data_IF_170787553563
#
_entry.id   IF_170787553563
#
_cell.length_a   1.000
_cell.length_b   1.000
_cell.length_c   1.000
_cell.angle_alpha   90.00
_cell.angle_beta   90.00
_cell.angle_gamma   90.00
#
_symmetry.space_group_name_H-M   'P 1'
#
loop_
_entity.id
_entity.type
_entity.pdbx_description
1 polymer ?
#
# COMPACT_ATOMS: atom_id res chain seq x y z
N UNK A 1 -4.18 10.43 33.60
CA UNK A 1 -4.02 11.93 33.32
C UNK A 1 -4.80 12.42 32.57
N UNK A 2 -5.38 13.91 32.87
CA UNK A 2 -6.40 14.79 31.81
C UNK A 2 -5.61 15.40 30.54
N UNK A 3 -6.11 15.44 29.60
CA UNK A 3 -5.79 15.74 28.52
C UNK A 3 -6.39 17.70 28.89
N UNK A 4 -4.96 17.95 28.92
CA UNK A 4 -5.36 19.68 28.85
C UNK A 4 -4.62 20.14 27.76
N UNK A 5 -4.68 19.88 26.62
CA UNK A 5 -4.15 20.81 25.68
C UNK A 5 -5.40 21.37 24.98
N UNK A 6 -5.36 22.83 24.76
CA UNK A 6 -5.90 23.85 23.76
C UNK A 6 -5.82 24.07 22.50
N UNK A 7 -6.85 23.96 21.92
CA UNK A 7 -6.52 23.78 20.32
C UNK A 7 -6.02 25.69 19.83
N UNK A 8 -4.78 25.83 18.90
CA UNK A 8 -4.23 26.12 18.60
C UNK A 8 -5.35 27.37 17.40
N UNK A 9 -5.46 28.55 17.40
CA UNK A 9 -5.35 29.67 15.91
C UNK A 9 -4.52 29.23 14.97
N UNK A 10 -5.07 29.24 13.99
CA UNK A 10 -3.96 29.37 12.41
C UNK A 10 -2.48 30.69 12.87
N UNK A 11 -3.04 31.37 13.35
CA UNK A 11 -2.01 32.35 13.86
C UNK A 11 -0.96 32.17 14.68
N UNK A 12 -1.61 31.21 16.05
CA UNK A 12 -0.78 30.86 17.12
C UNK A 12 -0.14 29.62 16.56
N UNK A 13 -0.29 28.80 15.91
CA UNK A 13 0.10 27.73 14.92
C UNK A 13 1.20 28.13 14.09
N UNK A 14 1.20 29.41 12.93
CA UNK A 14 2.21 30.24 12.97
C UNK A 14 3.83 30.55 13.91
N UNK A 15 3.07 31.56 15.08
CA UNK A 15 4.41 31.67 16.07
C UNK A 15 4.69 30.96 16.96
N UNK A 16 4.20 29.75 16.92
CA UNK A 16 4.86 28.53 17.27
C UNK A 16 5.57 28.02 16.38
N UNK A 17 5.58 28.02 15.11
CA UNK A 17 6.40 28.30 14.18
C UNK A 17 8.02 28.60 14.13
N UNK A 18 7.70 29.82 14.17
CA UNK A 18 8.73 31.01 14.81
C UNK A 18 9.08 30.69 15.64
N UNK A 19 8.49 30.51 16.99
CA UNK A 19 9.28 30.42 18.12
C UNK A 19 10.32 29.41 18.35
N UNK A 20 10.14 28.09 17.13
CA UNK A 20 11.04 27.08 17.24
C UNK A 20 12.25 27.56 16.45
N UNK A 21 11.98 28.29 15.52
CA UNK A 21 13.14 29.03 14.74
C UNK A 21 13.24 28.63 13.17
N UNK A 22 11.60 28.05 12.84
CA UNK A 22 11.15 28.17 11.29
C UNK A 22 10.96 29.51 10.52
N UNK A 23 12.01 29.81 9.58
CA UNK A 23 11.81 30.72 9.25
C UNK A 23 10.50 31.05 8.27
N UNK A 24 9.40 32.20 8.01
CA UNK A 24 8.10 31.86 7.40
C UNK A 24 8.36 33.52 6.64
N UNK A 25 8.98 33.88 5.41
CA UNK A 25 8.83 34.36 4.53
C UNK A 25 7.63 34.73 4.39
N UNK A 26 6.41 33.81 3.66
CA UNK A 26 5.69 34.49 3.40
C UNK A 26 3.96 34.08 4.15
N UNK A 27 3.94 34.98 5.02
CA UNK A 27 3.20 34.19 6.03
C UNK A 27 1.47 33.89 5.29
N UNK A 28 0.97 34.73 4.35
CA UNK A 28 0.16 34.08 3.80
C UNK A 28 0.09 32.85 3.15
N UNK A 29 1.12 32.54 2.34
CA UNK A 29 0.76 31.35 2.33
C UNK A 29 1.45 30.09 3.10
N UNK A 30 1.75 30.49 4.24
CA UNK A 30 1.87 29.96 5.37
C UNK A 30 0.64 29.42 5.94
N UNK A 31 -0.71 30.35 6.07
CA UNK A 31 -1.60 30.51 6.03
C UNK A 31 -2.55 29.70 6.13
N UNK A 32 -2.68 29.82 4.54
CA UNK A 32 -3.53 29.23 3.40
C UNK A 32 -2.66 27.58 3.58
N UNK A 33 -1.65 27.28 3.82
CA UNK A 33 -1.45 25.72 3.99
C UNK A 33 -2.11 25.74 5.06
N UNK A 34 -1.45 25.87 6.29
CA UNK A 34 -2.01 25.59 7.68
C UNK A 34 -3.51 25.34 7.81
N UNK A 35 -4.44 26.19 6.95
CA UNK A 35 -6.02 26.28 6.91
C UNK A 35 -6.24 25.22 6.23
N UNK A 36 -5.54 24.53 4.89
CA UNK A 36 -6.14 23.53 4.78
C UNK A 36 -5.62 21.97 4.85
N UNK A 37 -4.68 22.25 5.79
CA UNK A 37 -3.65 21.24 6.08
C UNK A 37 -3.41 20.60 7.19
N UNK A 38 -4.36 20.21 7.94
CA UNK A 38 -3.95 19.85 9.32
C UNK A 38 -2.38 19.92 9.96
N UNK A 39 -2.27 20.67 11.14
CA UNK A 39 -0.88 20.87 11.55
C UNK A 39 -0.72 19.64 12.12
N UNK A 40 -1.30 18.53 12.74
CA UNK A 40 -0.65 17.68 13.30
C UNK A 40 -0.41 16.57 12.09
N UNK A 41 -0.66 16.79 10.25
CA UNK A 41 -0.23 16.13 9.42
C UNK A 41 1.00 16.61 9.20
N UNK A 42 1.12 17.94 8.97
CA UNK A 42 2.26 18.42 8.90
C UNK A 42 3.41 18.32 9.67
N UNK A 43 2.93 17.78 10.95
CA UNK A 43 4.34 17.45 12.16
C UNK A 43 5.25 16.24 11.61
N UNK A 44 4.60 15.32 10.72
CA UNK A 44 5.38 14.38 10.24
C UNK A 44 6.32 15.16 9.18
N UNK A 45 6.01 15.99 8.55
CA UNK A 45 7.25 17.44 7.58
C UNK A 45 8.25 17.76 8.57
N UNK A 46 7.61 18.10 9.44
CA UNK A 46 8.49 19.18 10.54
C UNK A 46 9.77 18.48 11.01
N UNK A 47 9.09 16.95 11.61
CA UNK A 47 10.43 15.59 12.13
C UNK A 47 11.70 15.99 11.83
N UNK A 48 11.59 15.94 10.36
CA UNK A 48 13.31 15.51 9.42
C UNK A 48 14.16 17.53 9.95
N UNK A 49 13.48 18.35 10.02
CA UNK A 49 13.99 19.47 9.86
C UNK A 49 14.07 19.62 11.45
N UNK A 50 13.45 19.46 12.33
CA UNK A 50 14.23 19.67 14.06
C UNK A 50 15.19 18.89 14.25
N UNK A 51 16.28 19.69 15.25
CA UNK A 51 17.22 19.39 16.05
C UNK A 51 16.52 19.06 17.35
N UNK A 52 17.69 18.36 18.21
CA UNK A 52 17.32 18.13 19.93
C UNK A 52 16.75 19.30 20.30
N UNK A 53 15.82 19.01 21.60
CA UNK A 53 14.53 20.46 22.15
C UNK A 53 13.70 20.55 20.92
N UNK A 54 13.42 19.96 19.86
CA UNK A 54 12.21 20.88 19.28
C UNK A 54 12.23 21.99 18.56
N UNK A 55 13.53 22.21 18.82
CA UNK A 55 13.79 23.83 17.23
C UNK A 55 13.95 22.97 15.94
N UNK A 56 14.37 24.03 14.85
CA UNK A 56 14.60 23.67 13.43
C UNK A 56 15.84 24.00 13.66
N UNK A 57 16.52 23.18 12.93
CA UNK A 57 18.15 23.44 12.07
C UNK A 57 18.25 24.95 11.91
N UNK A 58 19.18 25.74 11.80
CA UNK A 58 19.51 26.75 11.26
C UNK A 58 19.08 26.89 9.96
N UNK A 59 18.03 27.92 9.62
CA UNK A 59 17.90 29.07 7.97
C UNK A 59 16.46 27.77 7.59
N UNK A 60 16.26 26.75 8.33
CA UNK A 60 14.97 25.92 7.65
C UNK A 60 13.41 26.71 7.71
N UNK A 61 13.55 26.85 6.29
CA UNK A 61 12.16 27.80 5.83
C UNK A 61 10.48 26.76 5.82
N UNK A 62 9.61 27.18 5.93
CA UNK A 62 8.11 26.81 6.00
C UNK A 62 8.07 26.21 4.41
N UNK A 63 8.65 27.09 3.68
CA UNK A 63 8.30 27.01 2.29
C UNK A 63 9.19 25.64 2.19
N UNK A 64 10.22 25.61 2.53
CA UNK A 64 11.48 23.96 2.44
C UNK A 64 10.59 22.81 2.69
N UNK A 65 9.97 22.86 3.89
CA UNK A 65 8.89 22.20 4.61
C UNK A 65 7.85 21.52 3.65
N UNK A 66 6.99 22.59 2.90
CA UNK A 66 5.73 22.79 1.97
C UNK A 66 6.47 21.97 0.73
N UNK A 67 7.83 21.86 0.53
CA UNK A 67 8.36 21.31 -0.85
C UNK A 67 8.61 19.90 -0.80
N UNK A 68 8.96 19.22 0.35
CA UNK A 68 9.33 17.94 0.66
C UNK A 68 7.36 17.20 1.09
N UNK A 69 6.84 17.79 1.54
CA UNK A 69 5.04 17.59 1.40
C UNK A 69 4.56 17.44 0.19
N UNK A 70 4.75 18.38 -0.82
CA UNK A 70 4.08 18.13 -1.83
C UNK A 70 4.97 17.16 -3.19
N UNK A 71 5.82 17.36 -2.72
CA UNK A 71 7.28 16.26 -3.22
C UNK A 71 6.53 14.56 -2.85
N UNK A 72 6.47 14.34 -1.70
CA UNK A 72 5.77 13.31 -1.48
C UNK A 72 4.21 13.40 -1.82
N UNK A 73 3.49 14.34 -2.05
CA UNK A 73 2.08 13.91 -2.65
C UNK A 73 2.11 13.49 -4.29
N UNK A 74 3.14 14.32 -4.28
CA UNK A 74 3.32 13.95 -6.35
C UNK A 74 3.66 12.38 -6.19
N UNK A 75 4.64 12.08 -5.68
CA UNK A 75 5.07 10.22 -6.00
C UNK A 75 4.28 9.63 -4.96
N UNK A 76 3.26 9.82 -3.87
CA UNK A 76 2.28 8.63 -3.45
C UNK A 76 1.45 8.47 -4.50
N UNK A 77 1.37 9.26 -5.91
CA UNK A 77 0.18 9.34 -6.76
C UNK A 77 1.05 8.22 -7.62
N UNK A 78 1.92 8.57 -7.56
CA UNK A 78 2.59 7.92 -8.96
C UNK A 78 2.73 6.35 -8.77
N UNK A 79 3.34 5.93 -7.19
CA UNK A 79 3.31 4.43 -6.92
C UNK A 79 2.56 3.92 -6.49
N UNK A 80 1.11 5.07 -6.14
CA UNK A 80 -0.56 4.52 -6.33
C UNK A 80 -0.81 3.60 -7.77
N UNK A 81 -0.15 4.63 -8.77
CA UNK A 81 -0.33 3.44 -10.26
C UNK A 81 -0.18 2.23 -10.28
N UNK A 82 1.16 2.46 -10.49
CA UNK A 82 1.78 1.30 -10.19
C UNK A 82 1.29 0.03 -9.24
N UNK A 83 1.08 0.64 -8.14
CA UNK A 83 0.30 -0.31 -7.28
C UNK A 83 -0.72 -0.99 -7.39
N UNK A 84 -1.87 -0.22 -8.44
CA UNK A 84 -3.02 -0.67 -8.62
C UNK A 84 -2.61 -1.51 -9.72
N UNK A 85 -2.07 -1.37 -10.55
CA UNK A 85 -1.98 -2.54 -11.66
C UNK A 85 -1.56 -3.63 -11.32
N UNK A 86 -0.31 -3.89 -10.23
CA UNK A 86 0.38 -4.88 -9.55
C UNK A 86 -0.60 -5.45 -8.76
N UNK A 87 -1.56 -4.88 -7.98
CA UNK A 87 -2.57 -5.26 -7.86
C UNK A 87 -3.90 -5.92 -8.45
N UNK A 88 -3.84 -5.32 -9.64
CA UNK A 88 -4.93 -6.10 -10.41
C UNK A 88 -4.66 -7.22 -10.80
N UNK A 89 -3.28 -7.16 -11.30
CA UNK A 89 -2.71 -8.24 -12.19
C UNK A 89 -2.62 -9.44 -11.11
N UNK A 90 -1.86 -9.49 -10.09
CA UNK A 90 -2.00 -10.56 -8.73
C UNK A 90 -3.56 -10.98 -8.95
N UNK A 91 -4.48 -10.35 -8.35
CA UNK A 91 -5.94 -10.58 -8.45
C UNK A 91 -6.58 -11.64 -9.18
N UNK A 92 -5.73 -11.31 -10.70
CA UNK A 92 -6.24 -12.43 -11.66
C UNK A 92 -5.61 -13.25 -12.04
N UNK A 93 -4.04 -13.74 -11.29
CA UNK A 93 -3.02 -14.66 -11.13
C UNK A 93 -3.69 -15.58 -10.78
N UNK A 94 -3.73 -14.95 -8.98
CA UNK A 94 -4.02 -15.86 -8.05
C UNK A 94 -5.60 -16.58 -8.12
N UNK A 95 -6.40 -16.07 -8.47
CA UNK A 95 -7.74 -16.11 -8.61
C UNK A 95 -8.30 -16.98 -9.70
N UNK A 96 -7.59 -17.01 -10.57
CA UNK A 96 -7.30 -17.81 -12.10
C UNK A 96 -6.91 -19.38 -11.92
N UNK A 97 -5.41 -19.36 -11.00
CA UNK A 97 -4.67 -20.33 -10.88
C UNK A 97 -5.67 -21.19 -9.87
N UNK A 98 -6.00 -20.92 -8.81
CA UNK A 98 -6.88 -21.23 -7.44
C UNK A 98 -7.94 -21.79 -8.06
N UNK A 99 -8.93 -20.90 -8.88
CA UNK A 99 -10.59 -21.75 -9.99
C UNK A 99 -10.28 -22.53 -10.68
N UNK A 100 -8.76 -22.78 -11.31
CA UNK A 100 -8.74 -23.85 -12.46
C UNK A 100 -7.88 -25.17 -11.93
N UNK A 101 -7.41 -25.04 -10.31
CA UNK A 101 -6.95 -26.00 -9.65
C UNK A 101 -7.91 -26.78 -8.64
N UNK A 102 -9.01 -25.72 -8.16
CA UNK A 102 -10.06 -26.00 -7.15
C UNK A 102 -11.22 -26.00 -7.56
N UNK A 103 -11.32 -25.21 -8.41
CA UNK A 103 -12.99 -25.11 -8.92
C UNK A 103 -13.22 -23.18 -8.56
N UNK A 104 -14.47 -23.32 -8.97
CA UNK A 104 -14.67 -21.85 -8.56
C UNK A 104 -15.32 -21.25 -7.05
N UNK A 105 -15.59 -22.48 -6.49
CA UNK A 105 -15.57 -22.41 -4.88
C UNK A 105 -14.60 -23.18 -4.20
N UNK A 106 -13.65 -23.45 -4.61
CA UNK A 106 -12.26 -24.19 -4.17
C UNK A 106 -11.77 -23.57 -2.57
N UNK A 107 -11.94 -22.23 -3.01
CA UNK A 107 -11.28 -21.56 -1.56
C UNK A 107 -12.71 -21.57 -0.21
N UNK A 108 -13.59 -21.84 -0.36
CA UNK A 108 -14.72 -22.70 0.49
C UNK A 108 -14.16 -23.59 1.22
N UNK A 109 -13.21 -24.44 0.89
CA UNK A 109 -12.31 -25.47 1.20
C UNK A 109 -11.46 -25.55 1.47
N UNK A 110 -10.73 -25.53 2.82
CA UNK A 110 -9.73 -25.86 3.88
C UNK A 110 -8.43 -26.82 3.04
N UNK A 111 -8.51 -27.73 2.00
CA UNK A 111 -7.83 -28.48 2.10
C UNK A 111 -7.42 -28.10 0.23
N UNK A 112 -7.40 -26.68 0.05
CA UNK A 112 -6.58 -25.86 -1.39
C UNK A 112 -5.66 -25.16 -0.44
N UNK A 113 -5.24 -24.94 1.13
CA UNK A 113 -4.65 -23.85 1.87
C UNK A 113 -3.53 -24.55 2.30
N UNK A 114 -2.79 -24.24 3.33
CA UNK A 114 -2.05 -24.76 4.00
C UNK A 114 -2.28 -24.88 5.20
N UNK A 115 -1.80 -26.65 5.86
CA UNK A 115 -2.02 -26.95 6.94
C UNK A 115 -2.48 -25.69 7.76
N UNK A 116 -1.26 -24.49 8.05
CA UNK A 116 -1.43 -24.03 8.93
C UNK A 116 -2.30 -22.41 8.89
N UNK A 117 -3.03 -22.67 7.58
CA UNK A 117 -4.31 -21.49 7.45
C UNK A 117 -5.26 -21.67 8.46
N UNK A 118 -5.97 -20.65 9.12
CA UNK A 118 -6.88 -20.28 9.79
C UNK A 118 -8.15 -20.24 8.87
N UNK A 119 -8.53 -21.17 8.05
CA UNK A 119 -9.81 -21.34 7.34
C UNK A 119 -10.72 -20.58 7.82
N UNK A 120 -11.04 -21.24 9.23
CA UNK A 120 -12.35 -20.35 9.69
C UNK A 120 -12.55 -19.02 9.89
N UNK A 121 -11.44 -18.38 10.01
CA UNK A 121 -10.88 -16.75 10.07
C UNK A 121 -11.17 -16.28 9.33
N UNK A 122 -10.73 -16.73 8.01
CA UNK A 122 -10.43 -16.61 6.86
C UNK A 122 -12.14 -16.29 5.92
N UNK A 123 -12.61 -17.31 6.30
CA UNK A 123 -14.04 -17.38 5.82
C UNK A 123 -14.82 -16.15 6.66
N UNK A 124 -14.90 -16.16 7.72
CA UNK A 124 -15.25 -15.30 8.49
C UNK A 124 -14.74 -13.83 8.26
N UNK A 125 -14.14 -13.52 7.58
CA UNK A 125 -13.46 -12.52 7.21
C UNK A 125 -14.19 -11.73 5.76
N UNK A 126 -14.08 -13.02 4.56
CA UNK A 126 -15.28 -13.13 3.53
C UNK A 126 -16.31 -12.58 3.87
N UNK A 127 -16.88 -13.39 4.24
CA UNK A 127 -18.58 -12.91 5.01
C UNK A 127 -18.36 -11.53 5.19
N UNK A 128 -17.59 -10.74 6.01
CA UNK A 128 -17.70 -9.68 6.28
C UNK A 128 -17.42 -8.68 5.14
N UNK A 129 -16.44 -9.29 4.40
CA UNK A 129 -16.38 -8.24 3.39
C UNK A 129 -17.52 -8.03 2.60
N UNK A 130 -17.99 -9.52 1.97
CA UNK A 130 -19.23 -9.70 1.22
C UNK A 130 -20.35 -8.44 1.72
N UNK A 131 -20.95 -8.83 3.28
CA UNK A 131 -21.72 -7.63 4.06
C UNK A 131 -21.04 -6.14 3.87
N UNK A 132 -20.26 -6.18 3.85
CA UNK A 132 -19.63 -4.13 4.05
C UNK A 132 -19.64 -3.66 2.54
N UNK A 133 -19.41 -4.89 1.69
CA UNK A 133 -20.19 -4.64 0.48
C UNK A 133 -21.22 -4.62 -0.63
N UNK A 134 -22.16 -5.12 -0.03
CA UNK A 134 -23.74 -5.21 0.04
C UNK A 134 -23.86 -4.73 -1.68
N UNK A 135 -23.88 -3.05 -1.49
CA UNK A 135 -24.51 -2.42 -2.45
C UNK A 135 -23.65 -2.46 -3.51
N UNK A 136 -22.69 -3.16 -3.83
CA UNK A 136 -21.86 -3.38 -5.15
C UNK A 136 -22.68 -4.23 -6.07
N UNK A 137 -22.92 -3.71 -7.17
CA UNK A 137 -24.31 -4.04 -8.35
C UNK A 137 -23.91 -5.99 -8.22
N UNK A 138 -22.36 -6.13 -8.39
CA UNK A 138 -21.95 -7.77 -8.52
C UNK A 138 -22.34 -8.58 -7.23
N UNK A 139 -22.20 -7.74 -5.81
CA UNK A 139 -22.46 -8.57 -4.92
C UNK A 139 -24.31 -8.56 -5.07
N UNK A 140 -24.90 -7.70 -5.22
CA UNK A 140 -26.25 -7.59 -5.15
C UNK A 140 -26.59 -8.82 -6.24
N UNK A 141 -26.09 -8.78 -7.37
CA UNK A 141 -26.38 -10.04 -8.65
C UNK A 141 -25.57 -11.52 -7.77
N UNK A 142 -24.76 -11.46 -6.84
CA UNK A 142 -24.45 -12.59 -6.39
C UNK A 142 -25.53 -13.16 -5.21
N UNK A 143 -25.82 -12.18 -4.43
CA UNK A 143 -26.79 -12.22 -3.04
C UNK A 143 -28.35 -13.04 -4.18
N UNK A 144 -28.97 -11.97 -5.00
CA UNK A 144 -30.56 -12.56 -5.62
C UNK A 144 -29.93 -13.99 -6.50
N UNK A 145 -28.92 -14.02 -7.29
CA UNK A 145 -28.96 -15.29 -8.11
C UNK A 145 -28.34 -16.31 -7.90
N UNK A 146 -27.54 -16.54 -6.46
CA UNK A 146 -27.00 -17.24 -5.77
C UNK A 146 -26.81 -17.80 -4.58
N UNK A 147 -27.75 -16.66 -4.06
CA UNK A 147 -27.77 -16.79 -2.22
C UNK A 147 -26.68 -16.44 -1.74
N UNK A 148 -25.50 -15.15 -2.52
CA UNK A 148 -24.89 -14.96 -1.79
C UNK A 148 -23.14 -15.58 -1.74
N UNK A 149 -23.34 -16.75 -2.47
CA UNK A 149 -22.21 -17.72 -2.74
C UNK A 149 -21.29 -16.61 -4.11
N UNK A 150 -19.82 -16.93 -4.02
CA UNK A 150 -19.67 -16.14 -5.14
C UNK A 150 -18.45 -16.67 -5.47
N UNK A 151 -17.82 -17.22 -6.63
CA UNK A 151 -16.67 -17.58 -7.33
C UNK A 151 -15.50 -16.75 -6.94
N UNK A 152 -14.41 -17.66 -6.75
CA UNK A 152 -13.03 -16.65 -5.96
C UNK A 152 -12.78 -15.82 -7.08
N UNK A 153 -13.12 -15.67 -8.67
CA UNK A 153 -12.97 -14.54 -8.95
C UNK A 153 -13.45 -13.12 -8.87
N UNK A 154 -14.75 -13.41 -8.26
CA UNK A 154 -15.40 -12.45 -7.91
C UNK A 154 -15.06 -12.07 -6.21
N UNK A 155 -14.74 -12.86 -5.36
CA UNK A 155 -14.66 -12.91 -4.46
C UNK A 155 -13.40 -12.34 -3.71
N UNK A 156 -12.45 -12.26 -4.78
CA UNK A 156 -10.94 -11.50 -4.72
C UNK A 156 -11.01 -10.04 -4.78
N UNK A 157 -12.28 -9.25 -5.71
CA UNK A 157 -12.53 -7.94 -5.88
C UNK A 157 -12.66 -7.65 -4.61
N UNK A 158 -13.13 -8.16 -3.51
CA UNK A 158 -13.63 -7.69 -2.51
C UNK A 158 -12.73 -7.22 -1.49
N UNK A 159 -11.13 -7.96 -1.70
CA UNK A 159 -9.91 -8.05 -1.12
C UNK A 159 -9.32 -6.87 -1.02
N UNK A 160 -8.89 -6.33 0.08
CA UNK A 160 -7.85 -5.59 -0.03
C UNK A 160 -6.37 -6.43 -0.31
N UNK A 161 -5.42 -5.00 -0.69
CA UNK A 161 -4.47 -5.77 -0.89
C UNK A 161 -3.42 -6.88 0.00
N UNK A 162 -3.93 -6.46 0.86
CA UNK A 162 -3.29 -7.62 2.10
C UNK A 162 -4.04 -8.58 2.41
N UNK A 163 -5.28 -8.30 1.83
CA UNK A 163 -6.01 -9.81 1.81
C UNK A 163 -5.43 -10.73 0.71
N UNK A 164 -5.29 -9.85 -0.26
CA UNK A 164 -5.15 -10.73 -1.33
C UNK A 164 -3.55 -11.78 -0.96
N UNK A 165 -2.63 -10.97 -0.19
CA UNK A 165 -1.01 -11.03 -0.29
C UNK A 165 -0.94 -12.28 0.76
N UNK A 166 -2.26 -12.33 1.51
CA UNK A 166 -2.57 -13.79 2.71
C UNK A 166 -3.13 -14.61 2.20
N UNK A 167 -3.72 -14.53 1.00
CA UNK A 167 -4.31 -15.54 0.18
C UNK A 167 -3.48 -16.05 -0.51
N UNK A 168 -2.65 -15.62 -0.85
CA UNK A 168 -1.05 -16.10 -1.34
C UNK A 168 -0.60 -16.60 -0.40
N UNK A 169 -0.24 -16.21 0.44
CA UNK A 169 1.02 -16.93 1.56
C UNK A 169 -0.13 -18.07 2.17
N UNK A 170 -0.88 -18.13 2.11
CA UNK A 170 -1.43 -19.35 2.91
C UNK A 170 -1.93 -20.62 1.68
N UNK A 171 -1.57 -20.48 0.48
CA UNK A 171 -1.81 -21.31 -0.33
C UNK A 171 -0.70 -22.49 -0.22
N UNK A 172 -0.83 -23.61 -0.66
CA UNK A 172 0.23 -24.52 -0.58
C UNK A 172 1.23 -24.60 -1.37
N UNK A 173 2.76 -24.34 -0.53
CA UNK A 173 3.93 -24.21 -1.08
C UNK A 173 4.24 -24.78 -2.69
N UNK A 174 3.60 -26.50 -2.99
CA UNK A 174 3.74 -26.75 -4.52
C UNK A 174 2.67 -25.60 -5.21
N UNK A 175 1.30 -25.48 -5.15
CA UNK A 175 0.88 -24.35 -5.70
C UNK A 175 1.09 -22.68 -6.25
N UNK A 176 2.20 -22.37 -5.38
CA UNK A 176 2.79 -21.17 -5.17
C UNK A 176 3.82 -21.46 -6.18
N UNK A 177 4.59 -22.33 -5.92
CA UNK A 177 5.91 -22.63 -6.77
C UNK A 177 5.19 -22.44 -8.11
N UNK A 178 3.95 -23.77 -8.59
CA UNK A 178 3.64 -23.82 -9.79
C UNK A 178 3.27 -22.85 -10.72
N UNK A 179 2.20 -21.97 -9.72
CA UNK A 179 1.90 -20.46 -10.08
C UNK A 179 2.65 -19.36 -10.27
N UNK A 180 3.57 -19.27 -9.69
CA UNK A 180 4.86 -17.92 -9.85
C UNK A 180 5.81 -18.41 -10.53
N UNK A 181 6.00 -20.32 -11.23
CA UNK A 181 6.99 -20.21 -12.53
C UNK A 181 6.32 -20.31 -13.55
N UNK A 182 4.78 -19.97 -13.50
CA UNK A 182 4.12 -19.83 -14.84
C UNK A 182 4.14 -17.70 -15.15
N UNK A 183 4.44 -17.36 -14.12
CA UNK A 183 4.57 -15.52 -14.47
C UNK A 183 5.31 -14.76 -14.04
N UNK A 184 6.47 -15.44 -13.36
CA UNK A 184 7.24 -14.68 -12.66
C UNK A 184 8.93 -15.41 -12.69
N UNK A 185 10.14 -14.67 -13.11
CA UNK A 185 11.34 -16.01 -13.15
C UNK A 185 12.04 -15.14 -11.45
N UNK A 186 10.92 -15.74 -10.90
CA UNK A 186 11.54 -15.27 -9.44
C UNK A 186 10.99 -16.63 -8.50
N UNK A 187 11.99 -16.93 -7.33
CA UNK A 187 11.34 -17.96 -6.25
C UNK A 187 9.81 -17.14 -5.31
N UNK A 188 8.73 -18.56 -5.47
CA UNK A 188 7.78 -17.87 -4.68
C UNK A 188 7.44 -17.26 -3.58
N UNK A 189 8.88 -17.56 -2.45
CA UNK A 189 8.81 -17.06 -1.44
C UNK A 189 9.37 -15.30 -1.65
N UNK A 190 10.39 -15.22 -2.62
CA UNK A 190 10.78 -13.83 -3.24
C UNK A 190 9.24 -13.32 -3.48
N UNK A 191 8.50 -14.18 -4.25
CA UNK A 191 7.32 -13.12 -4.73
C UNK A 191 6.11 -12.73 -3.07
N UNK A 192 6.08 -13.81 -2.69
CA UNK A 192 5.43 -13.59 -0.95
C UNK A 192 6.10 -12.48 -0.41
N UNK A 193 7.35 -12.07 -0.15
CA UNK A 193 8.27 -11.30 0.60
C UNK A 193 7.58 -9.87 -0.30
N UNK A 194 7.94 -10.09 -1.25
CA UNK A 194 7.78 -8.60 -1.87
C UNK A 194 5.97 -8.34 -2.25
N UNK A 195 5.23 -9.13 -2.06
CA UNK A 195 3.99 -8.89 -2.27
C UNK A 195 3.39 -8.26 -0.52
N UNK A 196 4.15 -8.58 0.33
CA UNK A 196 4.03 -7.69 1.68
C UNK A 196 4.70 -6.68 2.27
N UNK A 197 5.50 -6.47 1.16
CA UNK A 197 6.25 -4.82 1.12
C UNK A 197 5.26 -4.32 0.26
N UNK A 198 4.80 -4.43 -0.68
CA UNK A 198 4.15 -3.98 -1.44
C UNK A 198 2.29 -3.41 -0.81
N UNK A 199 1.95 -4.14 -0.21
CA UNK A 199 0.76 -4.15 0.64
C UNK A 199 1.21 -2.64 1.78
N UNK A 200 2.30 -2.59 2.46
CA UNK A 200 2.99 -2.35 3.48
C UNK A 200 3.31 -0.62 2.61
N UNK A 201 3.57 -0.54 1.17
CA UNK A 201 3.75 0.69 0.39
C UNK A 201 2.72 1.32 -0.04
N UNK A 202 1.49 0.40 -0.25
CA UNK A 202 0.00 0.83 -0.89
C UNK A 202 -0.34 1.67 0.62
N UNK A 203 -0.45 0.68 1.42
CA UNK A 203 -1.38 1.06 2.96
C UNK A 203 -0.67 2.64 3.27
N UNK A 204 0.98 2.90 3.04
CA UNK A 204 1.55 3.86 3.27
C UNK A 204 1.17 5.24 2.68
N UNK A 205 0.85 4.83 1.21
CA UNK A 205 0.33 6.19 0.36
C UNK A 205 -1.16 5.95 0.30
N UNK A 206 -1.82 4.93 0.70
CA UNK A 206 -3.29 5.03 0.45
C UNK A 206 -4.19 5.88 1.94
N UNK A 207 -3.34 5.90 3.45
CA UNK A 207 -3.39 6.59 4.27
C UNK A 207 -2.65 8.12 4.16
N UNK A 208 -1.63 8.57 2.92
CA UNK A 208 -1.23 9.66 2.94
C UNK A 208 0.10 9.75 3.76
N UNK A 209 0.69 8.35 4.39
CA UNK A 209 1.67 8.74 5.35
C UNK A 209 2.92 9.60 4.38
N UNK A 210 3.91 10.03 5.18
CA UNK A 210 5.03 10.74 4.64
C UNK A 210 5.64 9.43 4.33
N UNK A 211 6.70 9.58 2.91
CA UNK A 211 7.78 8.68 2.33
C UNK A 211 9.12 9.19 2.50
N UNK A 212 9.10 10.70 2.65
CA UNK A 212 10.46 11.05 2.73
C UNK A 212 11.49 11.31 4.02
N UNK A 213 12.28 10.05 4.30
CA UNK A 213 13.31 9.95 4.96
C UNK A 213 12.05 9.31 6.06
N UNK A 214 11.20 8.53 5.68
CA UNK A 214 10.62 7.48 6.97
C UNK A 214 10.89 5.62 6.26
N UNK A 215 11.71 4.73 7.57
CA UNK A 215 11.64 3.93 7.05
C UNK A 215 10.40 3.22 6.55
N UNK A 216 10.28 2.41 6.35
CA UNK A 216 9.35 0.96 6.11
C UNK A 216 9.74 0.10 7.61
N UNK A 217 8.39 -0.72 8.07
CA UNK A 217 8.67 -1.45 9.03
C UNK A 217 9.30 -2.79 8.91
N UNK A 218 9.71 -3.08 7.85
CA UNK A 218 10.92 -4.26 7.60
C UNK A 218 11.57 -4.29 6.47
N UNK A 219 12.59 -4.40 5.94
CA UNK A 219 13.18 -4.85 4.65
C UNK A 219 12.66 -6.18 4.23
N UNK A 220 12.83 -5.79 2.52
CA UNK A 220 12.68 -6.61 1.60
C UNK A 220 14.36 -8.16 1.85
N UNK A 221 13.07 -9.10 2.19
CA UNK A 221 14.43 -10.29 2.50
C UNK A 221 15.08 -10.87 1.39
N UNK A 222 15.07 -10.54 0.24
CA UNK A 222 15.30 -11.43 -0.79
C UNK A 222 16.49 -10.12 -1.66
N UNK A 223 17.13 -9.88 -2.27
CA UNK A 223 18.25 -9.57 -3.12
C UNK A 223 17.76 -9.98 -4.25
N UNK A 224 17.06 -11.09 -4.88
CA UNK A 224 16.76 -11.41 -6.25
C UNK A 224 16.39 -10.41 -7.08
N UNK A 225 16.96 -10.43 -8.15
CA UNK A 225 16.38 -9.32 -9.13
C UNK A 225 16.17 -8.26 -9.17
N UNK A 226 16.99 -7.43 -7.60
CA UNK A 226 16.90 -6.50 -7.32
C UNK A 226 18.59 -5.45 -7.87
N UNK A 227 19.37 -6.20 -7.86
CA UNK A 227 20.87 -5.93 -7.84
C UNK A 227 21.76 -5.31 -7.04
N UNK A 228 20.68 -5.31 -5.36
CA UNK A 228 21.31 -4.72 -4.59
C UNK A 228 21.19 -5.67 -3.51
N UNK A 229 21.57 -5.99 -2.24
CA UNK A 229 21.17 -5.94 -0.95
C UNK A 229 20.25 -4.83 -0.06
N UNK A 230 18.41 -5.00 -0.57
CA UNK A 230 17.69 -4.33 0.28
C UNK A 230 17.28 -4.28 1.85
N UNK A 231 17.07 -2.66 1.88
CA UNK A 231 17.11 -2.11 3.55
C UNK A 231 15.77 -1.78 3.53
N UNK A 232 15.27 -1.45 4.29
CA UNK A 232 13.81 -1.20 4.90
C UNK A 232 13.67 0.71 4.00
N UNK A 233 14.54 1.08 3.42
CA UNK A 233 13.93 2.61 2.62
C UNK A 233 13.13 2.51 1.46
N UNK A 234 12.51 3.60 0.92
CA UNK A 234 11.65 3.66 0.21
C UNK A 234 12.82 3.06 -1.05
N UNK A 235 13.87 3.50 -1.60
CA UNK A 235 14.48 3.12 -2.74
C UNK A 235 14.34 1.32 -2.81
N UNK A 236 14.14 0.41 -1.81
CA UNK A 236 14.12 -1.00 -2.01
C UNK A 236 12.82 -1.40 -2.11
N UNK A 237 11.68 -0.40 -1.80
CA UNK A 237 10.18 -0.72 -1.79
C UNK A 237 9.95 -0.17 -3.32
N UNK A 238 10.30 0.32 -4.02
CA UNK A 238 10.66 1.06 -5.33
C UNK A 238 11.55 0.16 -6.56
N UNK A 239 12.06 -0.56 -6.16
CA UNK A 239 12.96 -1.48 -6.73
C UNK A 239 12.05 -3.12 -6.49
N UNK A 240 11.37 -2.97 -5.47
CA UNK A 240 10.24 -4.37 -5.17
C UNK A 240 9.15 -4.26 -6.28
N UNK A 241 8.49 -3.04 -6.25
CA UNK A 241 7.54 -2.51 -7.28
C UNK A 241 8.31 -2.78 -8.55
N UNK A 242 8.83 -2.35 -9.04
CA UNK A 242 9.39 -2.34 -9.84
C UNK A 242 9.96 -3.86 -10.79
N UNK A 243 9.95 -4.74 -9.51
CA UNK A 243 10.59 -6.06 -10.01
C UNK A 243 8.98 -6.96 -10.32
N UNK A 244 8.22 -6.74 -9.17
CA UNK A 244 6.80 -7.24 -9.65
C UNK A 244 5.73 -6.52 -10.52
N UNK A 245 6.16 -5.65 -11.15
CA UNK A 245 5.53 -4.84 -12.58
C UNK A 245 5.01 -5.35 -13.36
N UNK A 246 4.23 -5.73 -13.96
CA UNK A 246 3.60 -6.85 -15.08
C UNK A 246 4.57 -5.94 -16.34
N UNK A 247 5.36 -6.12 -16.33
CA UNK A 247 6.36 -4.65 -17.63
C UNK A 247 6.03 -5.78 -19.22
N UNK A 248 4.84 -6.27 -19.32
CA UNK A 248 4.49 -7.23 -20.09
C UNK A 248 3.16 -7.15 -20.66
N UNK A 249 2.00 -6.26 -20.69
CA UNK A 249 1.23 -6.82 -21.54
C UNK A 249 0.96 -5.83 -22.41
N UNK A 250 1.56 -4.40 -21.80
CA UNK A 250 1.42 -2.91 -22.74
C UNK A 250 2.06 -2.24 -23.40
N UNK A 251 3.72 -3.28 -23.23
CA UNK A 251 4.74 -1.93 -24.42
C UNK A 251 5.33 -2.70 -24.99
N UNK A 252 5.18 -4.20 -25.69
CA UNK A 252 5.51 -4.75 -26.73
C UNK A 252 4.79 -4.42 -28.07
N UNK A 253 3.80 -4.43 -28.33
CA UNK A 253 2.54 -4.27 -28.71
C UNK A 253 2.61 -3.22 -29.86
N UNK A 254 2.82 -2.19 -28.98
CA UNK A 254 2.68 -0.90 -29.50
C UNK A 254 3.79 -0.56 -30.49
N UNK A 255 4.88 -0.76 -30.18
CA UNK A 255 6.46 -0.47 -31.06
C UNK A 255 6.17 -1.39 -32.70
N UNK A 256 5.49 -2.31 -32.70
CA UNK A 256 5.47 -2.95 -33.57
C UNK A 256 4.42 -1.95 -34.62
N UNK A 257 3.53 -1.15 -34.89
CA UNK A 257 2.66 -1.04 -35.78
C UNK A 257 2.92 0.39 -35.80
N UNK A 258 4.42 0.75 -36.01
CA UNK A 258 4.83 2.09 -36.78
C UNK A 258 5.29 2.24 -37.90
#
# INVERSE_FOLDING_TARGET
>A
MQFNKTPATIKQQIEILRQRGCIIDDEEYARKCLTNINYYRLAYYFAPFLERKGKYRDGTTFEQIMKVYDFDRVLRRMLMTYLEEIEISMRAIISNYHAMKYGALGYLNASGFDPHHNHQAFLSKIERLIEANENEEFVKHHKRKYGGIMPVWAAVELFSFGTLTYFLIDMKSADKKDMVSQHFDLNYRTVEDRMLCLSDLRNVCAHYTRLYENPFPNAPKSSDGLGFEPDNTLKSYMAVARSLYPCLLYTSDAADEG
#
